data_IF_934753360271
#
_entry.id   IF_934753360271
#
_cell.length_a   1.000
_cell.length_b   1.000
_cell.length_c   1.000
_cell.angle_alpha   90.00
_cell.angle_beta   90.00
_cell.angle_gamma   90.00
#
_symmetry.space_group_name_H-M   'P 1'
#
loop_
_entity.id
_entity.type
_entity.pdbx_description
1 polymer ?
#
# COMPACT_ATOMS: atom_id res chain seq x y z
N UNK A 1 22.89 -5.56 -21.50
CA UNK A 1 21.92 -4.91 -21.33
C UNK A 1 20.78 -5.62 -20.50
N UNK A 2 20.06 -4.65 -19.39
CA UNK A 2 19.32 -5.02 -18.30
C UNK A 2 18.24 -5.34 -18.67
N UNK A 3 17.36 -6.45 -18.80
CA UNK A 3 15.84 -6.63 -19.64
C UNK A 3 15.12 -6.90 -17.85
N UNK A 4 13.64 -6.42 -17.91
CA UNK A 4 12.78 -7.13 -16.91
C UNK A 4 11.60 -6.88 -17.85
N UNK A 5 10.52 -7.93 -17.69
CA UNK A 5 9.25 -7.27 -18.10
C UNK A 5 8.45 -6.39 -17.88
N UNK A 6 8.50 -6.05 -16.81
CA UNK A 6 7.82 -4.86 -15.69
C UNK A 6 9.19 -4.24 -14.63
N UNK A 7 9.20 -2.79 -15.16
CA UNK A 7 9.74 -2.10 -14.16
C UNK A 7 8.93 -0.90 -13.36
N UNK A 8 9.56 -1.24 -12.23
CA UNK A 8 8.78 -0.33 -11.15
C UNK A 8 9.91 0.37 -10.11
N UNK A 9 8.91 1.85 -10.20
CA UNK A 9 10.48 2.46 -9.81
C UNK A 9 9.61 3.16 -8.48
N UNK A 10 10.24 2.52 -7.65
CA UNK A 10 10.22 3.28 -6.13
C UNK A 10 9.56 1.97 -5.29
N UNK A 11 10.43 2.02 -4.02
CA UNK A 11 10.15 0.76 -3.19
C UNK A 11 9.23 1.25 -1.74
N UNK A 12 8.51 2.01 -2.28
CA UNK A 12 7.89 2.33 -1.34
C UNK A 12 6.17 1.11 -0.47
N UNK A 13 5.43 1.70 0.26
CA UNK A 13 4.42 0.61 0.17
C UNK A 13 3.67 0.23 -1.33
N UNK A 14 3.53 1.76 -2.16
CA UNK A 14 2.82 1.47 -3.52
C UNK A 14 3.62 -0.03 -4.13
N UNK A 15 4.75 0.86 -4.73
CA UNK A 15 5.66 0.14 -5.71
C UNK A 15 5.75 -1.21 -4.97
N UNK A 16 5.69 -1.68 -3.75
CA UNK A 16 6.36 -3.19 -3.26
C UNK A 16 4.94 -3.90 -3.55
N UNK A 17 4.10 -3.29 -3.05
CA UNK A 17 2.50 -3.90 -3.34
C UNK A 17 2.40 -4.60 -4.81
N UNK A 18 2.78 -3.56 -5.44
CA UNK A 18 2.58 -3.78 -7.28
C UNK A 18 3.60 -4.61 -7.89
N UNK A 19 4.48 -4.83 -7.43
CA UNK A 19 5.65 -5.81 -7.24
C UNK A 19 5.16 -7.53 -6.78
N UNK A 20 4.53 -7.40 -5.78
CA UNK A 20 4.05 -8.73 -5.68
C UNK A 20 2.64 -8.70 -6.34
N UNK A 21 2.11 -7.78 -6.67
CA UNK A 21 0.65 -8.44 -7.56
C UNK A 21 1.00 -8.83 -8.76
N UNK A 22 2.21 -8.10 -9.70
CA UNK A 22 2.41 -8.58 -10.66
C UNK A 22 3.47 -9.92 -11.32
N UNK A 23 4.09 -10.01 -9.74
CA UNK A 23 5.17 -11.04 -9.99
C UNK A 23 5.03 -12.67 -10.07
N UNK A 24 3.89 -12.65 -10.47
CA UNK A 24 3.23 -14.12 -10.81
C UNK A 24 3.35 -14.52 -12.31
N UNK A 25 4.08 -15.01 -12.87
CA UNK A 25 4.87 -15.53 -13.90
C UNK A 25 5.45 -14.15 -14.80
N UNK A 26 5.77 -13.17 -14.29
CA UNK A 26 6.96 -12.10 -14.58
C UNK A 26 8.06 -11.82 -14.08
N UNK A 27 9.03 -11.27 -15.26
CA UNK A 27 10.28 -11.51 -14.41
C UNK A 27 10.01 -9.11 -14.14
N UNK A 28 10.36 -9.29 -12.45
CA UNK A 28 10.22 -7.93 -12.07
C UNK A 28 11.22 -7.40 -11.37
N UNK A 29 11.28 -6.29 -12.09
CA UNK A 29 12.77 -4.65 -11.51
C UNK A 29 12.18 -4.14 -10.15
N UNK A 30 12.38 -3.47 -9.41
CA UNK A 30 12.08 -2.68 -8.34
C UNK A 30 13.46 -1.36 -8.67
N UNK A 31 13.23 -0.70 -9.40
CA UNK A 31 14.55 0.41 -8.96
C UNK A 31 14.43 1.32 -7.63
N UNK A 32 15.14 1.71 -7.34
CA UNK A 32 14.82 3.05 -5.76
C UNK A 32 16.49 3.49 -5.38
N UNK A 33 16.40 5.06 -5.55
CA UNK A 33 16.53 5.56 -4.99
C UNK A 33 17.78 5.39 -3.05
N UNK A 34 16.67 4.49 -2.93
CA UNK A 34 17.39 3.86 -0.91
C UNK A 34 16.87 2.74 -1.11
N UNK A 35 17.39 2.25 -0.08
CA UNK A 35 16.76 0.81 0.58
C UNK A 35 15.81 0.95 0.96
N UNK A 36 14.57 -0.36 0.30
CA UNK A 36 13.54 -0.22 0.60
C UNK A 36 12.40 0.12 1.95
N UNK A 37 13.39 -0.43 2.80
CA UNK A 37 13.09 -0.26 4.90
C UNK A 37 13.17 1.21 4.83
N UNK A 38 14.16 1.96 3.80
CA UNK A 38 14.35 3.53 4.32
C UNK A 38 13.40 4.62 3.54
N UNK A 39 11.82 3.87 2.40
CA UNK A 39 10.94 4.92 2.15
C UNK A 39 10.41 5.52 3.12
N UNK A 40 10.10 6.82 2.96
CA UNK A 40 8.84 7.62 3.64
C UNK A 40 7.81 6.72 4.61
N UNK A 41 7.31 5.91 3.51
CA UNK A 41 6.19 5.11 4.32
C UNK A 41 6.48 4.55 5.60
N UNK A 42 7.69 4.44 5.47
CA UNK A 42 7.84 3.45 7.37
C UNK A 42 7.63 4.60 8.57
N UNK A 43 7.81 5.96 8.02
CA UNK A 43 7.25 7.11 9.17
C UNK A 43 6.01 7.45 8.99
N UNK A 44 4.80 6.50 8.78
CA UNK A 44 3.51 6.53 8.80
C UNK A 44 3.20 6.31 10.18
N UNK A 45 2.44 6.76 11.26
CA UNK A 45 2.30 6.31 12.53
C UNK A 45 0.65 6.24 12.50
N UNK A 46 -0.04 6.63 11.79
CA UNK A 46 -1.67 6.91 12.43
C UNK A 46 -2.11 5.39 12.05
N UNK A 47 -2.08 5.29 11.00
CA UNK A 47 -3.19 3.92 11.01
C UNK A 47 -3.42 3.67 9.09
N UNK A 48 -4.24 3.34 8.81
CA UNK A 48 -4.69 2.65 7.27
C UNK A 48 -6.25 2.48 7.67
N UNK A 49 -6.87 3.23 6.50
CA UNK A 49 -8.17 3.36 6.75
C UNK A 49 -8.76 2.24 6.24
N UNK A 50 -9.89 1.53 6.80
CA UNK A 50 -10.71 0.19 5.83
C UNK A 50 -12.10 0.27 6.59
N UNK A 51 -13.22 0.41 6.34
CA UNK A 51 -14.72 -0.12 7.06
C UNK A 51 -14.66 -1.69 7.13
N UNK A 52 -14.12 -1.85 8.15
CA UNK A 52 -14.31 -3.57 8.63
C UNK A 52 -15.11 -3.29 9.83
N UNK A 53 -15.76 -2.56 10.09
CA UNK A 53 -16.73 -2.83 11.04
C UNK A 53 -16.25 -3.53 12.68
N UNK A 54 -15.22 -3.11 12.91
CA UNK A 54 -14.65 -4.12 14.75
C UNK A 54 -15.14 -3.24 15.55
N UNK A 55 -14.89 -1.92 15.64
CA UNK A 55 -14.77 -1.07 16.60
C UNK A 55 -16.45 -0.64 16.93
N UNK A 56 -17.00 -0.29 15.92
CA UNK A 56 -18.51 -0.06 15.49
C UNK A 56 -19.05 -0.34 14.18
N UNK A 57 -20.32 -0.65 14.15
CA UNK A 57 -20.94 -0.58 12.73
C UNK A 57 -20.08 0.57 11.64
N UNK A 58 -19.74 0.10 10.54
CA UNK A 58 -19.34 0.77 9.44
C UNK A 58 -19.33 0.43 8.30
N UNK A 59 -19.56 1.22 7.36
CA UNK A 59 -20.05 0.63 5.91
C UNK A 59 -19.17 1.24 4.87
N UNK A 60 -18.56 1.12 3.57
CA UNK A 60 -17.85 1.44 2.45
C UNK A 60 -18.58 2.77 2.24
N UNK A 61 -20.07 3.13 2.24
CA UNK A 61 -20.67 4.16 1.84
C UNK A 61 -20.25 5.10 2.33
N UNK A 62 -20.39 4.76 3.73
CA UNK A 62 -20.05 6.17 4.92
C UNK A 62 -18.26 6.52 4.66
N UNK A 63 -17.80 5.78 4.51
CA UNK A 63 -15.93 5.39 4.06
C UNK A 63 -16.39 6.26 2.79
N UNK A 64 -17.17 6.23 1.90
CA UNK A 64 -17.01 7.18 0.41
C UNK A 64 -17.51 8.69 0.62
N UNK A 65 -18.63 8.73 1.51
CA UNK A 65 -19.00 9.77 1.87
C UNK A 65 -17.78 10.72 2.55
N UNK A 66 -17.02 10.35 3.53
CA UNK A 66 -15.88 11.08 3.90
C UNK A 66 -14.60 11.14 3.45
N UNK A 67 -14.90 10.60 2.60
CA UNK A 67 -13.46 10.73 1.64
C UNK A 67 -13.89 11.71 0.51
N UNK A 68 -14.86 11.50 0.46
CA UNK A 68 -15.68 12.86 -1.13
C UNK A 68 -15.78 13.95 -0.32
N UNK A 69 -15.92 13.94 0.61
CA UNK A 69 -16.33 15.58 1.36
C UNK A 69 -14.98 15.90 1.96
N UNK A 70 -14.04 15.01 2.49
CA UNK A 70 -12.61 15.26 2.83
C UNK A 70 -11.58 15.86 1.52
N UNK A 71 -11.90 15.63 0.55
CA UNK A 71 -11.09 16.17 -0.53
C UNK A 71 -12.19 17.38 -1.38
N UNK A 72 -12.99 17.62 -0.82
CA UNK A 72 -14.28 19.12 -1.03
C UNK A 72 -14.65 18.90 -2.71
N UNK A 73 -14.98 17.69 -2.74
CA UNK A 73 -15.64 17.51 -4.16
C UNK A 73 -14.66 17.17 -4.91
N UNK A 74 -13.58 17.59 -4.91
CA UNK A 74 -12.87 17.37 -5.95
C UNK A 74 -12.03 15.71 -6.42
N UNK A 75 -12.40 14.82 -5.94
CA UNK A 75 -12.46 13.41 -5.79
C UNK A 75 -12.70 12.89 -7.16
N UNK A 76 -12.18 12.41 -7.72
CA UNK A 76 -13.05 11.59 -9.39
C UNK A 76 -13.61 10.61 -8.34
N UNK A 77 -15.06 10.63 -8.30
CA UNK A 77 -15.57 9.72 -6.97
C UNK A 77 -15.74 7.92 -7.24
N UNK A 78 -15.44 7.50 -8.52
CA UNK A 78 -15.32 6.41 -9.14
C UNK A 78 -13.71 5.74 -8.53
N UNK A 79 -13.00 6.53 -8.68
CA UNK A 79 -11.84 6.03 -7.85
C UNK A 79 -12.04 6.19 -6.89
N UNK A 80 -12.74 6.74 -5.99
CA UNK A 80 -12.31 6.60 -4.70
C UNK A 80 -13.52 5.22 -4.27
N UNK A 81 -14.67 5.28 -4.76
CA UNK A 81 -15.66 4.11 -4.97
C UNK A 81 -15.04 2.44 -4.50
N UNK A 82 -14.42 2.66 -5.68
CA UNK A 82 -13.27 1.17 -6.10
C UNK A 82 -12.12 1.32 -4.49
N UNK A 83 -11.64 2.56 -4.57
CA UNK A 83 -10.78 2.49 -3.06
C UNK A 83 -11.20 2.47 -1.94
N UNK A 84 -12.61 2.46 -1.58
CA UNK A 84 -12.96 2.19 -0.10
C UNK A 84 -13.39 0.90 -0.35
N UNK A 85 -14.26 0.35 -1.28
CA UNK A 85 -14.49 -0.94 -1.10
C UNK A 85 -13.52 -2.32 -1.31
N UNK A 86 -12.29 -1.69 -1.81
CA UNK A 86 -11.30 -2.66 -2.02
C UNK A 86 -10.48 -2.81 -0.22
N UNK A 87 -10.24 -1.47 0.14
CA UNK A 87 -9.44 -1.21 1.63
C UNK A 87 -9.91 -2.57 2.69
N UNK A 88 -11.21 -2.73 3.00
CA UNK A 88 -11.60 -4.10 3.68
C UNK A 88 -10.20 -5.55 3.55
N UNK A 89 -10.76 -5.74 2.03
CA UNK A 89 -9.69 -6.50 1.32
C UNK A 89 -8.47 -6.76 1.57
N UNK A 90 -7.92 -5.40 1.17
CA UNK A 90 -6.16 -4.89 1.46
C UNK A 90 -5.91 -5.05 2.66
N UNK A 91 -6.70 -4.90 3.90
CA UNK A 91 -6.08 -4.71 5.45
C UNK A 91 -6.14 -6.30 5.61
N UNK A 92 -6.72 -7.37 5.31
CA UNK A 92 -6.85 -8.85 5.54
C UNK A 92 -6.18 -9.53 4.99
N UNK A 93 -4.89 -8.64 3.37
CA UNK A 93 -3.99 -9.20 2.71
C UNK A 93 -2.78 -8.98 3.44
N UNK A 94 -2.80 -7.47 4.11
CA UNK A 94 -1.36 -7.41 4.80
C UNK A 94 -1.32 -8.15 6.00
N UNK A 95 -2.28 -8.20 6.84
CA UNK A 95 -2.84 -9.30 7.63
C UNK A 95 -1.91 -10.85 7.59
N UNK A 96 -2.28 -10.57 6.64
CA UNK A 96 -2.01 -12.79 5.99
C UNK A 96 -0.58 -12.51 5.22
N UNK A 97 0.18 -11.41 5.04
CA UNK A 97 1.40 -11.02 4.36
C UNK A 97 1.93 -10.80 6.31
N UNK A 98 1.61 -11.02 7.19
CA UNK A 98 2.53 -10.67 8.90
C UNK A 98 2.69 -9.41 9.21
N UNK A 99 1.43 -9.04 8.90
CA UNK A 99 1.35 -6.66 9.54
C UNK A 99 0.87 -7.02 10.79
N UNK A 100 1.49 -6.49 11.76
CA UNK A 100 1.10 -6.90 13.19
C UNK A 100 0.30 -5.92 13.37
N UNK A 101 -0.96 -5.90 13.02
CA UNK A 101 -2.65 -5.17 13.37
C UNK A 101 -2.48 -5.25 15.02
N UNK A 102 -3.19 -4.20 15.66
CA UNK A 102 -2.97 -3.94 16.95
C UNK A 102 -4.79 -4.69 17.21
N UNK A 103 -4.68 -5.31 18.66
CA UNK A 103 -5.80 -6.51 18.35
C UNK A 103 -6.89 -5.48 19.59
N UNK A 104 -8.33 -5.99 19.24
CA UNK A 104 -9.36 -6.24 19.81
C UNK A 104 -9.22 -7.03 21.30
N UNK A 105 -9.86 -6.83 22.53
CA UNK A 105 -9.99 -8.14 23.14
C UNK A 105 -10.42 -9.83 22.89
N UNK A 106 -10.87 -9.51 21.62
CA UNK A 106 -11.92 -10.76 20.95
C UNK A 106 -10.55 -11.01 19.83
N UNK A 107 -9.88 -10.73 19.70
CA UNK A 107 -9.08 -11.12 19.01
C UNK A 107 -8.97 -10.35 17.16
N UNK A 108 -9.94 -9.34 17.18
CA UNK A 108 -10.39 -8.85 16.15
C UNK A 108 -8.86 -7.83 15.27
N UNK A 109 -8.72 -7.47 14.35
CA UNK A 109 -8.33 -6.19 13.97
C UNK A 109 -8.77 -4.75 14.90
N UNK A 110 -8.34 -4.16 16.07
CA UNK A 110 -8.44 -2.78 15.95
C UNK A 110 -9.09 -1.39 15.21
N UNK A 111 -9.55 -1.02 15.59
CA UNK A 111 -9.61 0.65 14.36
C UNK A 111 -10.18 1.37 15.96
N UNK A 112 -9.81 2.85 15.12
CA UNK A 112 -9.40 3.66 16.10
C UNK A 112 -10.15 5.06 15.60
N UNK A 113 -10.73 6.42 15.96
CA UNK A 113 -11.10 7.34 15.28
C UNK A 113 -9.29 8.09 14.94
N UNK A 114 -10.11 8.68 13.78
CA UNK A 114 -8.86 9.38 13.24
C UNK A 114 -9.42 10.67 12.36
N UNK A 115 -8.56 11.78 11.96
CA UNK A 115 -9.21 13.04 11.29
C UNK A 115 -9.69 12.71 10.31
N UNK A 116 -10.93 13.47 10.23
CA UNK A 116 -11.88 13.53 8.93
C UNK A 116 -12.57 12.30 8.91
N UNK A 117 -12.36 11.46 9.25
CA UNK A 117 -14.15 10.21 9.50
C UNK A 117 -15.18 10.47 10.46
N UNK A 118 -16.05 9.84 10.02
CA UNK A 118 -17.13 9.76 11.16
C UNK A 118 -17.30 8.62 11.76
N UNK A 119 -16.15 7.50 11.75
CA UNK A 119 -16.40 6.21 12.28
C UNK A 119 -14.46 5.93 12.49
N UNK A 120 -14.89 4.99 13.72
CA UNK A 120 -13.53 4.88 13.94
C UNK A 120 -12.74 3.55 13.36
N UNK A 121 -12.46 4.14 12.39
CA UNK A 121 -12.08 3.08 10.83
C UNK A 121 -10.62 2.59 10.67
N UNK A 122 -9.75 3.38 11.41
CA UNK A 122 -8.22 3.50 11.16
C UNK A 122 -7.94 2.38 11.98
N UNK A 123 -7.20 1.66 10.98
CA UNK A 123 -6.29 0.04 11.54
C UNK A 123 -5.35 0.55 11.65
N UNK A 124 -4.53 0.29 12.85
CA UNK A 124 -3.55 0.38 13.08
C UNK A 124 -2.30 -0.64 14.22
N UNK A 125 -0.97 -0.19 13.88
CA UNK A 125 -0.30 -1.03 14.65
C UNK A 125 0.42 -0.02 15.88
N UNK A 126 -0.09 0.03 17.15
CA UNK A 126 0.53 0.50 17.88
C UNK A 126 0.56 2.33 17.19
N UNK A 127 1.98 2.97 17.52
CA UNK A 127 2.12 4.40 17.08
C UNK A 127 2.43 3.84 15.69
N UNK A 128 3.27 2.95 14.72
CA UNK A 128 3.76 2.64 13.97
C UNK A 128 3.69 1.84 12.37
N UNK A 129 2.13 2.01 11.90
CA UNK A 129 1.78 1.22 11.37
C UNK A 129 2.40 1.55 9.63
N UNK A 130 3.41 2.55 9.32
CA UNK A 130 3.72 2.56 8.23
C UNK A 130 4.83 1.48 8.47
N UNK A 131 5.58 1.54 9.16
CA UNK A 131 7.06 1.01 9.96
C UNK A 131 6.27 -0.74 9.89
N UNK A 132 5.14 -1.13 10.19
CA UNK A 132 4.77 -2.67 10.47
C UNK A 132 4.74 -2.61 8.56
N UNK A 133 3.62 -2.43 8.27
CA UNK A 133 3.15 -2.38 6.87
C UNK A 133 4.66 -2.59 6.08
N UNK A 134 5.67 -1.75 5.96
CA UNK A 134 6.76 -1.51 5.06
C UNK A 134 7.66 -2.74 5.29
N UNK A 135 7.68 -3.21 6.93
CA UNK A 135 8.63 -4.16 6.65
C UNK A 135 8.20 -5.76 6.42
N UNK A 136 6.70 -6.02 6.88
CA UNK A 136 5.78 -6.82 5.85
C UNK A 136 6.13 -7.18 4.81
N UNK A 137 5.72 -6.07 3.92
CA UNK A 137 5.67 -6.35 2.46
C UNK A 137 7.54 -6.34 2.06
N UNK A 138 8.25 -5.98 2.79
CA UNK A 138 9.55 -5.97 2.17
C UNK A 138 10.08 -7.71 2.51
N UNK A 139 9.43 -8.30 3.51
CA UNK A 139 9.56 -9.55 3.91
C UNK A 139 9.00 -10.49 3.04
N UNK A 140 8.02 -10.28 2.12
CA UNK A 140 6.85 -10.80 1.34
C UNK A 140 8.39 -10.92 -0.21
N UNK A 141 8.64 -9.72 -0.23
CA UNK A 141 9.19 -9.19 -1.84
C UNK A 141 10.61 -10.78 -1.85
N UNK A 142 11.02 -10.53 -0.45
CA UNK A 142 12.47 -11.43 -0.31
C UNK A 142 11.77 -13.08 -0.45
N UNK A 143 10.77 -13.20 -0.41
CA UNK A 143 9.68 -14.64 -0.56
C UNK A 143 9.94 -14.99 -1.86
N UNK A 144 9.79 -13.79 -2.57
CA UNK A 144 9.40 -13.68 -3.81
C UNK A 144 10.84 -13.60 -4.44
N UNK A 145 12.18 -13.24 -4.01
CA UNK A 145 13.10 -13.16 -5.06
C UNK A 145 13.23 -13.33 -6.29
N UNK A 146 12.76 -14.74 -6.76
CA UNK A 146 13.25 -15.50 -7.70
C UNK A 146 12.55 -14.73 -8.93
N UNK A 147 11.71 -14.31 -8.67
CA UNK A 147 10.88 -13.34 -9.94
C UNK A 147 11.18 -11.50 -9.42
N UNK A 148 11.49 -11.10 -8.43
CA UNK A 148 11.38 -9.79 -8.28
C UNK A 148 12.94 -9.45 -7.83
N UNK A 149 13.61 -8.59 -8.78
CA UNK A 149 14.99 -7.95 -8.64
C UNK A 149 14.65 -6.68 -7.70
N UNK A 150 15.02 -6.53 -6.79
CA UNK A 150 15.69 -4.86 -5.95
C UNK A 150 16.94 -4.34 -6.72
N UNK A 151 16.57 -3.10 -7.36
CA UNK A 151 17.94 -2.23 -7.70
C UNK A 151 17.77 -0.92 -7.08
N UNK A 152 18.70 -1.19 -5.19
CA UNK A 152 18.66 -0.30 -4.41
C UNK A 152 19.80 1.04 -4.49
N UNK A 153 19.71 1.65 -4.36
CA UNK A 153 20.37 2.66 -4.52
C UNK A 153 20.95 3.78 -5.67
N UNK A 154 19.59 3.20 -6.85
CA UNK A 154 19.70 3.36 -8.55
C UNK A 154 18.40 4.87 -8.48
N UNK A 155 19.13 5.89 -8.68
CA UNK A 155 18.33 6.69 -9.45
C UNK A 155 17.70 6.73 -10.92
N UNK A 156 16.50 6.96 -11.23
CA UNK A 156 15.98 7.06 -12.74
C UNK A 156 16.24 8.47 -12.64
N UNK A 157 16.68 8.51 -14.28
CA UNK A 157 17.23 10.07 -14.90
C UNK A 157 15.90 10.42 -15.73
N UNK A 158 15.59 9.57 -16.58
CA UNK A 158 14.58 9.78 -18.08
C UNK A 158 13.62 8.44 -17.57
N UNK A 159 12.66 8.61 -19.00
CA UNK A 159 12.03 7.59 -19.71
C UNK A 159 12.52 7.35 -20.73
N UNK A 160 12.65 6.33 -21.20
CA UNK A 160 12.75 5.99 -22.93
C UNK A 160 11.48 6.11 -23.43
N UNK A 161 11.08 6.73 -24.22
CA UNK A 161 10.19 7.07 -25.04
C UNK A 161 10.42 6.83 -26.53
N UNK A 162 9.51 5.81 -26.86
CA UNK A 162 9.20 5.92 -28.41
C UNK A 162 7.68 6.03 -29.17
N UNK A 163 7.49 7.21 -29.23
CA UNK A 163 6.34 8.08 -29.39
C UNK A 163 5.36 7.98 -28.21
N UNK A 164 4.50 7.21 -28.24
CA UNK A 164 3.45 7.49 -27.14
C UNK A 164 3.84 5.90 -25.83
N UNK A 165 4.59 5.54 -26.23
CA UNK A 165 5.25 4.39 -25.78
C UNK A 165 6.33 4.64 -24.94
N UNK A 166 6.78 3.44 -23.43
CA UNK A 166 7.78 3.75 -22.74
C UNK A 166 8.44 2.39 -22.70
N UNK A 167 9.84 2.41 -23.09
CA UNK A 167 10.18 1.30 -23.86
C UNK A 167 11.20 0.89 -22.46
N UNK A 168 11.12 1.98 -21.29
CA UNK A 168 12.44 1.52 -20.58
C UNK A 168 12.48 2.98 -20.01
N UNK A 169 13.85 2.78 -18.62
CA UNK A 169 14.40 4.24 -17.81
C UNK A 169 15.58 4.09 -17.95
#
# INVERSE_FOLDING_TARGET
MIKHDVVIVGSGLAGMRAALEVCEGLDVAILSKVYPTRSHSGAAQGGIAASLGNSEPDSWEEHLYDTVKGGDFLNDQDAVEEYVKAAPRVIYELEHFGCVFSRTPDGKIAQRSFGGHSKPRACFSADRTGHAILHALHEQLLKRSKSIKIYSEWYMHSLVLDGDRCNGI
#
